data_IF_544949940989
#
_entry.id   IF_544949940989
#
_cell.length_a   1.000
_cell.length_b   1.000
_cell.length_c   1.000
_cell.angle_alpha   90.00
_cell.angle_beta   90.00
_cell.angle_gamma   90.00
#
_symmetry.space_group_name_H-M   'P 1'
#
loop_
_entity.id
_entity.type
_entity.pdbx_description
1 polymer ?
#
# COMPACT_ATOMS: atom_id res chain seq x y z
N UNK A 1 -45.96 -15.38 3.19
CA UNK A 1 -45.00 -15.16 4.23
C UNK A 1 -43.95 -15.74 4.74
N UNK A 2 -42.74 -14.98 4.08
CA UNK A 2 -41.42 -15.55 4.80
C UNK A 2 -40.77 -16.79 4.32
N UNK A 3 -40.31 -16.02 3.12
CA UNK A 3 -38.73 -17.26 2.68
C UNK A 3 -37.61 -16.12 3.21
N UNK A 4 -37.38 -16.59 4.58
CA UNK A 4 -35.87 -16.54 5.00
C UNK A 4 -34.78 -16.52 3.79
N UNK A 5 -34.85 -16.05 3.39
CA UNK A 5 -33.62 -16.22 2.48
C UNK A 5 -32.53 -15.82 3.56
N UNK A 6 -31.74 -16.69 4.28
CA UNK A 6 -30.95 -16.41 4.82
C UNK A 6 -29.72 -16.42 3.63
N UNK A 7 -29.64 -15.15 3.60
CA UNK A 7 -27.88 -14.75 3.32
C UNK A 7 -27.03 -15.06 3.97
N UNK A 8 -26.41 -16.33 4.14
CA UNK A 8 -25.34 -16.81 4.07
C UNK A 8 -24.56 -16.14 3.13
N UNK A 9 -24.08 -14.79 3.35
CA UNK A 9 -22.62 -14.44 2.67
C UNK A 9 -22.10 -15.45 2.96
N UNK A 10 -21.85 -16.09 2.07
CA UNK A 10 -20.19 -17.08 1.81
C UNK A 10 -19.21 -15.54 2.69
N UNK A 11 -19.29 -16.09 4.52
CA UNK A 11 -17.84 -15.81 4.78
C UNK A 11 -16.87 -16.50 3.98
N UNK A 12 -16.23 -15.96 2.60
CA UNK A 12 -15.20 -15.72 1.46
C UNK A 12 -14.44 -16.30 3.27
N UNK A 13 -13.53 -17.39 3.30
CA UNK A 13 -12.43 -17.98 4.28
C UNK A 13 -11.13 -17.29 4.01
N UNK A 14 -11.09 -15.70 4.37
CA UNK A 14 -10.01 -14.57 3.76
C UNK A 14 -8.67 -15.27 4.80
N UNK A 15 -7.55 -15.77 3.97
CA UNK A 15 -6.36 -15.89 4.88
C UNK A 15 -6.35 -15.00 5.91
N UNK A 16 -5.40 -15.96 6.69
CA UNK A 16 -5.55 -15.52 7.73
C UNK A 16 -4.58 -14.35 7.89
N UNK A 17 -5.28 -12.79 8.56
CA UNK A 17 -4.81 -11.35 8.13
C UNK A 17 -3.46 -11.66 8.78
N UNK A 18 -2.79 -12.31 9.59
CA UNK A 18 -1.33 -12.79 10.20
C UNK A 18 -0.10 -12.84 9.47
N UNK A 19 -0.55 -13.14 8.37
CA UNK A 19 0.55 -13.40 7.81
C UNK A 19 1.27 -12.31 6.50
N UNK A 20 0.20 -11.59 6.49
CA UNK A 20 0.08 -10.15 5.78
C UNK A 20 0.94 -9.01 6.99
N UNK A 21 0.33 -9.53 8.72
CA UNK A 21 0.70 -8.28 9.64
C UNK A 21 2.39 -8.83 10.02
N UNK A 22 2.99 -10.03 9.57
CA UNK A 22 4.20 -10.47 9.84
C UNK A 22 5.02 -9.99 9.38
N UNK A 23 4.04 -9.61 7.56
CA UNK A 23 5.36 -9.57 6.36
C UNK A 23 5.43 -8.18 6.30
N UNK A 24 4.25 -7.38 6.92
CA UNK A 24 5.00 -5.74 7.09
C UNK A 24 5.82 -5.24 7.36
N UNK A 25 6.41 -6.27 8.85
CA UNK A 25 8.04 -5.68 9.25
C UNK A 25 8.81 -5.93 8.46
N UNK A 26 8.88 -6.58 7.22
CA UNK A 26 9.79 -7.67 6.48
C UNK A 26 9.52 -6.60 5.16
N UNK A 27 9.23 -5.63 5.07
CA UNK A 27 8.94 -4.66 3.87
C UNK A 27 10.58 -3.73 3.68
N UNK A 28 10.84 -3.51 2.64
CA UNK A 28 12.11 -3.22 2.59
C UNK A 28 11.81 -1.59 2.63
N UNK A 29 11.68 -0.96 3.56
CA UNK A 29 11.10 0.65 4.06
C UNK A 29 11.49 1.09 5.20
N UNK A 30 11.66 2.47 5.31
CA UNK A 30 11.59 3.01 6.88
C UNK A 30 10.42 2.70 7.54
N UNK A 31 11.16 1.99 9.16
CA UNK A 31 10.51 1.27 10.01
C UNK A 31 8.92 2.11 10.28
N UNK A 32 8.79 3.48 10.16
CA UNK A 32 7.70 4.39 10.26
C UNK A 32 6.77 3.63 8.94
N UNK A 33 7.75 3.51 7.97
CA UNK A 33 6.35 3.06 6.61
C UNK A 33 5.96 1.75 7.31
N UNK A 34 6.57 0.84 7.89
CA UNK A 34 6.33 -0.85 8.16
C UNK A 34 5.31 -0.37 9.36
N UNK A 35 5.45 0.25 10.04
CA UNK A 35 4.06 0.56 11.35
C UNK A 35 2.99 0.75 10.39
N UNK A 36 3.03 1.56 9.82
CA UNK A 36 1.87 2.52 9.13
C UNK A 36 1.00 1.54 8.04
N UNK A 37 1.97 0.21 7.62
CA UNK A 37 0.97 -0.43 6.73
C UNK A 37 0.58 -2.10 7.85
N UNK A 38 1.08 -2.14 8.94
CA UNK A 38 1.07 -2.73 9.62
C UNK A 38 -0.29 -2.24 10.52
N UNK A 39 -0.52 -1.58 10.57
CA UNK A 39 -1.57 -0.71 11.02
C UNK A 39 -3.17 -0.81 10.33
N UNK A 40 -2.69 -0.54 8.80
CA UNK A 40 -3.85 -0.21 7.77
C UNK A 40 -4.09 -1.70 8.07
N UNK A 41 -3.22 -2.93 7.72
CA UNK A 41 -3.52 -4.39 8.22
C UNK A 41 -4.40 -4.98 9.38
N UNK A 42 -4.43 -3.90 10.18
CA UNK A 42 -4.79 -4.82 11.50
C UNK A 42 -6.16 -3.81 11.50
N UNK A 43 -6.84 -3.33 10.51
CA UNK A 43 -8.27 -3.17 10.65
C UNK A 43 -8.65 -1.40 10.76
N UNK A 44 -8.00 -0.82 10.00
CA UNK A 44 -8.22 0.79 10.30
C UNK A 44 -9.31 0.60 8.61
N UNK A 45 -10.19 0.01 8.37
CA UNK A 45 -11.44 -0.04 7.43
C UNK A 45 -11.06 1.35 6.75
N UNK A 46 -11.61 2.31 7.48
CA UNK A 46 -11.68 3.74 6.76
C UNK A 46 -10.78 4.52 6.08
N UNK A 47 -9.13 4.09 6.51
CA UNK A 47 -7.90 4.24 5.81
C UNK A 47 -7.79 3.17 4.84
N UNK A 48 -7.91 2.28 5.02
CA UNK A 48 -7.24 1.34 3.73
C UNK A 48 -8.81 1.34 2.79
N UNK A 49 -9.90 1.93 3.07
CA UNK A 49 -10.63 1.66 1.60
C UNK A 49 -10.20 3.61 0.97
N UNK A 50 -10.00 4.16 1.91
CA UNK A 50 -9.17 5.51 1.55
C UNK A 50 -7.78 5.21 0.68
N UNK A 51 -6.75 4.61 0.67
CA UNK A 51 -5.83 4.50 0.31
C UNK A 51 -6.12 3.64 -1.16
N UNK A 52 -7.09 2.55 -1.40
CA UNK A 52 -7.55 1.69 -2.35
C UNK A 52 -8.85 2.01 -3.62
N UNK A 53 -9.74 3.20 -2.92
CA UNK A 53 -10.50 3.36 -3.26
C UNK A 53 -10.85 4.95 -3.68
N UNK A 54 -10.07 5.79 -2.88
CA UNK A 54 -10.34 6.69 -2.80
C UNK A 54 -10.06 7.25 -4.38
N UNK A 55 -10.13 8.21 -5.58
CA UNK A 55 -10.33 9.02 -6.40
C UNK A 55 -8.30 9.39 -6.55
N UNK A 56 -7.92 10.50 -6.08
CA UNK A 56 -6.91 11.02 -5.76
C UNK A 56 -6.49 9.78 -5.60
N UNK A 57 -6.49 8.64 -4.93
CA UNK A 57 -5.57 7.51 -4.55
C UNK A 57 -5.11 6.60 -5.64
N UNK A 58 -6.78 6.34 -6.16
CA UNK A 58 -7.00 5.65 -7.48
C UNK A 58 -5.65 6.26 -8.63
N UNK A 59 -5.73 7.95 -8.78
CA UNK A 59 -4.95 8.55 -9.71
C UNK A 59 -3.44 8.10 -9.36
N UNK A 60 -3.38 8.09 -7.92
CA UNK A 60 -2.27 8.57 -7.42
C UNK A 60 -1.45 6.49 -7.85
N UNK A 61 -1.95 5.63 -7.68
CA UNK A 61 -1.49 4.44 -8.33
C UNK A 61 -1.57 4.10 -9.69
N UNK A 62 -2.10 4.87 -10.57
CA UNK A 62 -2.34 5.04 -12.18
C UNK A 62 -1.05 5.41 -12.61
N UNK A 63 -0.88 6.70 -11.77
CA UNK A 63 0.75 7.22 -12.24
C UNK A 63 1.82 7.15 -11.64
N UNK A 64 1.63 6.19 -10.88
CA UNK A 64 2.94 5.50 -10.35
C UNK A 64 4.11 4.21 -11.12
N UNK A 65 5.26 4.38 -10.75
CA UNK A 65 5.64 3.06 -11.61
C UNK A 65 5.04 1.55 -11.19
N UNK A 66 4.61 1.50 -9.63
CA UNK A 66 4.33 0.54 -9.37
C UNK A 66 3.30 -0.20 -10.15
N UNK A 67 3.63 -1.59 -10.76
CA UNK A 67 3.32 -2.37 -11.78
C UNK A 67 1.23 -2.00 -11.46
N UNK A 68 0.22 -1.70 -11.79
CA UNK A 68 -1.23 -1.78 -12.19
C UNK A 68 -1.48 -2.34 -13.14
N UNK A 69 -2.86 -2.97 -12.60
CA UNK A 69 -4.07 -3.13 -13.68
C UNK A 69 -5.34 -3.32 -13.61
N UNK A 70 -6.00 -2.75 -13.80
CA UNK A 70 -7.39 -2.26 -13.90
C UNK A 70 -8.19 -3.86 -13.24
N UNK A 71 -7.70 -4.99 -13.59
CA UNK A 71 -8.25 -6.28 -13.19
C UNK A 71 -7.34 -6.92 -12.18
N UNK A 72 -6.03 -6.25 -11.92
CA UNK A 72 -5.39 -6.75 -10.60
C UNK A 72 -5.15 -6.01 -9.41
N UNK A 73 -4.65 -4.85 -9.57
CA UNK A 73 -4.49 -3.98 -8.81
C UNK A 73 -4.80 -2.54 -9.12
N UNK A 74 -5.51 -1.69 -8.29
CA UNK A 74 -6.27 -1.70 -7.29
C UNK A 74 -7.28 -2.24 -7.38
N UNK A 75 -8.32 -3.06 -6.23
CA UNK A 75 -9.29 -3.91 -6.70
C UNK A 75 -9.92 -3.46 -4.91
N UNK A 76 -11.35 -3.91 -5.15
CA UNK A 76 -12.00 -3.81 -3.96
C UNK A 76 -12.11 -4.95 -2.67
N UNK A 77 -10.61 -5.29 -2.46
CA UNK A 77 -10.77 -6.37 -1.74
C UNK A 77 -9.01 -5.42 -0.70
N UNK A 78 -8.89 -5.02 0.51
CA UNK A 78 -7.41 -5.02 0.99
C UNK A 78 -6.76 -6.08 0.69
N UNK A 79 -7.03 -7.60 1.57
CA UNK A 79 -5.89 -8.28 1.02
C UNK A 79 -5.46 -8.64 0.08
N UNK A 80 -6.33 -8.48 -0.77
CA UNK A 80 -5.82 -9.06 -2.33
C UNK A 80 -4.87 -7.89 -2.72
N UNK A 81 -4.72 -6.64 -2.75
CA UNK A 81 -4.17 -5.64 -2.50
C UNK A 81 -2.40 -5.59 -1.90
N UNK A 82 -2.96 -5.88 -0.78
CA UNK A 82 -1.65 -6.14 0.32
C UNK A 82 -0.83 -7.40 -0.53
N UNK A 83 -1.43 -8.52 -0.55
CA UNK A 83 -0.94 -9.85 -1.38
C UNK A 83 -0.98 -9.42 -2.72
N UNK A 84 -0.97 -8.95 -3.65
CA UNK A 84 -0.70 -8.50 -4.72
C UNK A 84 0.88 -7.74 -4.81
N UNK A 85 0.90 -6.65 -3.78
CA UNK A 85 1.87 -5.26 -3.86
C UNK A 85 3.33 -6.45 -2.81
N UNK A 86 2.92 -6.97 -1.83
CA UNK A 86 3.71 -7.87 -1.00
C UNK A 86 4.53 -8.74 -2.08
N UNK A 87 3.49 -9.49 -2.75
CA UNK A 87 4.14 -11.30 -3.29
C UNK A 87 3.70 -11.09 -4.88
N UNK A 88 3.08 -10.72 -5.46
CA UNK A 88 2.91 -10.76 -6.95
C UNK A 88 3.28 -9.58 -8.16
N UNK A 89 3.83 -8.28 -7.62
CA UNK A 89 3.93 -7.72 -8.60
C UNK A 89 4.78 -7.89 -9.03
N UNK A 90 6.02 -8.11 -8.49
CA UNK A 90 7.39 -8.31 -9.43
C UNK A 90 8.26 -9.62 -9.64
N UNK A 91 7.80 -10.80 -8.60
CA UNK A 91 8.26 -11.98 -8.75
C UNK A 91 9.71 -12.00 -7.85
N UNK A 92 9.68 -10.98 -6.77
CA UNK A 92 10.95 -10.47 -6.19
C UNK A 92 11.78 -11.70 -5.03
N UNK A 93 12.53 -11.99 -5.44
CA UNK A 93 13.28 -13.27 -4.71
C UNK A 93 12.97 -13.11 -2.89
N UNK A 94 13.56 -11.76 -2.59
CA UNK A 94 13.63 -11.65 -1.35
C UNK A 94 13.43 -10.01 -1.20
N UNK A 95 12.45 -9.57 0.26
CA UNK A 95 12.07 -8.13 0.71
C UNK A 95 12.76 -7.03 0.38
N UNK A 96 13.73 -7.45 0.66
CA UNK A 96 15.38 -6.69 0.77
C UNK A 96 15.93 -6.30 -1.03
N UNK A 97 15.66 -7.14 -1.80
CA UNK A 97 15.62 -6.92 -3.23
C UNK A 97 14.59 -6.15 -3.85
N UNK A 98 13.10 -5.99 -2.84
CA UNK A 98 12.02 -5.07 -3.18
C UNK A 98 12.89 -3.54 -3.79
N UNK A 99 12.25 -2.82 -4.51
CA UNK A 99 12.81 -1.27 -4.82
C UNK A 99 11.67 -0.62 -5.24
N UNK A 100 10.11 -1.34 -5.78
CA UNK A 100 8.89 -0.79 -5.63
C UNK A 100 8.46 0.18 -4.94
N UNK A 101 8.56 1.40 -5.06
CA UNK A 101 7.65 2.68 -4.59
C UNK A 101 6.48 2.29 -3.89
N UNK A 102 5.49 1.38 -3.38
CA UNK A 102 4.47 1.11 -3.28
C UNK A 102 4.17 1.53 -1.45
N UNK A 103 5.32 1.47 -0.68
CA UNK A 103 5.54 1.56 0.58
C UNK A 103 5.51 3.36 0.84
N UNK A 104 6.50 4.06 -0.50
CA UNK A 104 6.23 5.29 -0.51
C UNK A 104 4.80 6.14 -0.79
N UNK A 105 4.55 4.96 -1.73
CA UNK A 105 3.31 5.02 -2.68
C UNK A 105 1.94 5.57 -1.59
N UNK A 106 2.09 4.06 -0.41
CA UNK A 106 0.77 4.05 1.08
C UNK A 106 1.13 5.24 1.64
N UNK A 107 2.06 5.48 2.22
CA UNK A 107 2.75 6.57 3.39
C UNK A 107 2.23 8.33 2.55
N UNK A 108 2.60 8.46 1.32
CA UNK A 108 2.21 9.80 1.01
C UNK A 108 0.80 9.96 0.21
N UNK A 109 -0.19 9.17 0.18
CA UNK A 109 -1.74 8.89 -0.33
C UNK A 109 -2.52 8.53 1.32
N UNK A 110 -1.74 8.61 2.23
CA UNK A 110 -2.24 8.63 3.54
C UNK A 110 -2.09 9.56 4.04
N UNK A 111 -0.92 10.24 4.23
CA UNK A 111 -0.08 11.91 4.41
C UNK A 111 -0.68 12.95 3.64
N UNK A 112 -1.40 12.83 2.20
CA UNK A 112 -2.34 13.55 1.20
C UNK A 112 -3.40 14.08 2.17
N UNK A 113 -3.99 12.65 2.71
CA UNK A 113 -5.37 12.31 3.15
C UNK A 113 -5.57 13.39 4.60
N UNK A 114 -4.92 12.67 4.89
CA UNK A 114 -4.48 13.22 6.74
C UNK A 114 -4.90 14.66 6.37
N UNK A 115 -3.69 15.87 5.28
CA UNK A 115 -3.77 17.16 5.53
C UNK A 115 -4.73 17.56 4.23
N UNK A 116 -5.70 16.56 4.25
CA UNK A 116 -6.78 16.99 3.46
C UNK A 116 -8.29 17.70 4.59
N UNK A 117 -7.86 16.02 5.28
CA UNK A 117 -8.69 15.94 6.45
C UNK A 117 -8.71 17.25 7.38
N UNK A 118 -7.53 17.45 7.76
CA UNK A 118 -7.54 17.76 8.63
C UNK A 118 -6.97 19.58 8.74
N UNK A 119 -5.83 19.58 7.40
CA UNK A 119 -5.99 21.42 7.08
C UNK A 119 -6.39 21.82 5.75
N UNK A 120 -7.22 20.60 4.90
CA UNK A 120 -7.81 21.68 3.99
C UNK A 120 -7.07 21.24 2.84
N UNK A 121 -5.55 20.66 2.48
CA UNK A 121 -4.78 20.84 1.80
C UNK A 121 -4.84 19.83 0.48
N UNK A 122 -5.46 20.02 -0.58
CA UNK A 122 -5.08 19.09 -1.66
C UNK A 122 -3.95 19.03 -2.52
N UNK A 123 -3.07 17.74 -2.12
CA UNK A 123 -2.28 17.76 -3.35
C UNK A 123 -2.32 16.99 -4.37
N UNK A 124 -1.71 17.31 -5.46
CA UNK A 124 -1.76 17.12 -6.58
C UNK A 124 -1.24 15.23 -6.68
N UNK A 125 -1.93 14.53 -7.12
CA UNK A 125 -1.53 12.92 -7.18
C UNK A 125 -0.27 13.12 -7.76
N UNK A 126 -0.03 13.53 -8.61
CA UNK A 126 1.49 12.77 -10.10
C UNK A 126 2.54 13.54 -9.07
N UNK A 127 2.62 15.10 -8.58
CA UNK A 127 3.28 15.86 -7.52
C UNK A 127 3.29 14.41 -6.02
N UNK A 128 2.68 14.04 -5.67
CA UNK A 128 2.60 12.89 -4.76
C UNK A 128 3.35 11.74 -5.25
N UNK A 129 3.15 11.23 -5.94
CA UNK A 129 4.17 10.43 -6.65
C UNK A 129 5.11 10.47 -6.98
N UNK A 130 5.82 11.81 -7.39
CA UNK A 130 6.91 11.96 -8.19
C UNK A 130 7.72 11.86 -7.05
N UNK A 131 7.34 13.11 -5.78
CA UNK A 131 7.55 12.70 -4.46
C UNK A 131 8.23 11.53 -3.88
N UNK A 132 6.69 10.62 -3.80
CA UNK A 132 7.15 9.46 -3.21
C UNK A 132 8.52 8.53 -3.57
N UNK A 133 8.13 8.62 -5.29
CA UNK A 133 9.25 7.80 -5.87
C UNK A 133 10.53 8.27 -5.87
N UNK A 134 10.93 9.39 -5.35
CA UNK A 134 12.14 10.07 -5.32
C UNK A 134 12.53 10.18 -3.55
N UNK A 135 11.36 9.77 -2.88
CA UNK A 135 12.10 9.62 -1.76
C UNK A 135 12.88 8.02 -1.26
N UNK A 136 12.01 6.82 -2.06
CA UNK A 136 11.87 5.63 -2.15
C UNK A 136 13.53 5.32 -2.72
N UNK A 137 14.39 5.91 -3.91
CA UNK A 137 14.89 6.05 -4.63
C UNK A 137 16.41 6.71 -3.84
N UNK A 138 16.03 7.75 -3.13
CA UNK A 138 17.22 8.22 -2.13
C UNK A 138 17.01 7.50 -0.61
N UNK A 139 16.44 6.70 -0.20
CA UNK A 139 16.49 5.85 0.86
C UNK A 139 17.38 4.45 0.27
N UNK A 140 16.80 4.08 -0.83
CA UNK A 140 18.26 2.79 -1.70
C UNK A 140 18.96 3.22 -1.55
N UNK A 141 19.54 4.65 -2.08
CA UNK A 141 21.09 4.92 -2.76
C UNK A 141 21.55 4.96 -1.44
N UNK A 142 20.84 5.65 -0.09
CA UNK A 142 21.86 6.03 0.92
C UNK A 142 21.99 4.64 1.47
N UNK A 143 21.40 3.71 1.60
CA UNK A 143 21.58 2.25 2.06
C UNK A 143 22.58 1.83 1.25
N UNK A 144 22.75 2.03 0.05
CA UNK A 144 24.37 1.23 -0.45
C UNK A 144 25.08 2.50 -0.61
N UNK A 145 25.58 3.15 -0.12
CA UNK A 145 26.53 4.32 -0.26
C UNK A 145 27.00 4.15 1.45
N UNK A 146 25.87 3.53 2.32
CA UNK A 146 26.06 3.15 3.72
C UNK A 146 27.28 1.60 3.76
N UNK A 147 26.73 0.75 2.78
CA UNK A 147 27.68 -0.82 2.32
C UNK A 147 28.58 -0.63 1.67
N UNK A 148 29.15 0.09 0.86
CA UNK A 148 29.98 0.10 0.07
C UNK A 148 31.33 0.10 1.26
N UNK A 149 32.32 -0.36 1.14
CA UNK A 149 33.76 -0.31 1.63
C UNK A 149 34.51 1.18 1.34
N UNK A 150 35.15 1.86 2.21
CA UNK A 150 35.79 2.49 1.67
C UNK A 150 37.56 2.49 1.17
#
# INVERSE_FOLDING_TARGET
MNLMRTDEALEVLQPSITKLQDFAWTVNAPQKICHLIWQLISGQETVTHAIFEFPPALQAWELSSTPSSSQTFPVSSFYANMDYLFWKKNNIKKPEDDRDPYPWIIWYIWKAMNGKLFRGIDRDPLELVRYAESECEAWHNAKESISAPL
#
